data_IF_486422959218
#
_entry.id   IF_486422959218
#
_cell.length_a   1.000
_cell.length_b   1.000
_cell.length_c   1.000
_cell.angle_alpha   90.00
_cell.angle_beta   90.00
_cell.angle_gamma   90.00
#
_symmetry.space_group_name_H-M   'P 1'
#
loop_
_entity.id
_entity.type
_entity.pdbx_description
1 polymer ?
#
# COMPACT_ATOMS: atom_id res chain seq x y z
N UNK A 1 1.17 -22.61 6.55
CA UNK A 1 -0.01 -22.43 6.24
C UNK A 1 0.35 -21.41 4.62
N UNK A 2 -0.26 -22.21 3.45
CA UNK A 2 -0.10 -21.29 2.40
C UNK A 2 -0.84 -19.81 2.41
N UNK A 3 -0.27 -18.71 2.14
CA UNK A 3 -0.91 -17.72 1.63
C UNK A 3 -2.37 -17.82 0.94
N UNK A 4 -3.16 -17.08 0.66
CA UNK A 4 -4.25 -17.47 0.26
C UNK A 4 -4.64 -15.78 -1.11
N UNK A 5 -5.25 -15.96 -2.09
CA UNK A 5 -5.17 -14.32 -2.83
C UNK A 5 -6.35 -13.83 -1.95
N UNK A 6 -6.33 -12.94 -1.14
CA UNK A 6 -7.44 -12.24 -0.33
C UNK A 6 -8.59 -11.70 -1.32
N UNK A 7 -9.89 -11.99 -0.76
CA UNK A 7 -11.03 -11.80 -1.92
C UNK A 7 -10.84 -9.88 -1.38
N UNK A 8 -10.99 -9.29 -2.82
CA UNK A 8 -11.39 -7.96 -2.70
C UNK A 8 -12.89 -7.70 -2.08
N UNK A 9 -12.90 -6.53 -1.28
CA UNK A 9 -14.07 -6.10 -0.48
C UNK A 9 -15.37 -5.70 -1.00
N UNK A 10 -15.13 -5.56 -2.20
CA UNK A 10 -16.07 -4.17 -3.18
C UNK A 10 -15.57 -5.07 -4.75
N UNK A 11 -16.82 -5.07 -5.71
CA UNK A 11 -16.76 -5.59 -7.22
C UNK A 11 -15.76 -4.68 -8.20
N UNK A 12 -15.32 -5.17 -8.74
CA UNK A 12 -13.77 -4.60 -9.63
C UNK A 12 -14.28 -3.14 -10.48
N UNK A 13 -15.00 -2.98 -10.86
CA UNK A 13 -16.07 -1.34 -11.26
C UNK A 13 -16.32 0.17 -10.16
N UNK A 14 -16.27 -1.17 -8.86
CA UNK A 14 -16.68 -0.16 -7.95
C UNK A 14 -15.80 0.83 -7.58
N UNK A 15 -14.92 1.36 -8.13
CA UNK A 15 -13.75 2.39 -7.83
C UNK A 15 -14.00 3.28 -8.81
N UNK A 16 -14.75 3.01 -9.98
CA UNK A 16 -15.09 3.54 -11.23
C UNK A 16 -15.55 4.89 -10.35
N UNK A 17 -15.18 6.55 -11.39
CA UNK A 17 -14.05 6.36 -12.97
C UNK A 17 -12.73 6.66 -12.44
N UNK A 18 -12.48 6.68 -11.04
CA UNK A 18 -11.00 6.83 -10.37
C UNK A 18 -10.28 5.71 -10.73
N UNK A 19 -10.43 4.44 -10.87
CA UNK A 19 -10.15 3.65 -11.13
C UNK A 19 -10.64 2.70 -12.26
N UNK A 20 -10.57 2.08 -12.99
CA UNK A 20 -11.59 1.08 -14.04
C UNK A 20 -10.94 -0.46 -13.39
N UNK A 21 -12.13 -0.45 -14.17
CA UNK A 21 -12.47 -2.37 -13.54
C UNK A 21 -11.53 -3.45 -14.22
N UNK A 22 -10.99 -2.75 -15.58
CA UNK A 22 -10.09 -3.79 -16.23
C UNK A 22 -8.83 -3.53 -15.44
N UNK A 23 -8.15 -2.41 -14.93
CA UNK A 23 -7.08 -2.30 -14.29
C UNK A 23 -7.08 -3.47 -12.87
N UNK A 24 -8.61 -3.10 -12.02
CA UNK A 24 -8.71 -3.91 -10.84
C UNK A 24 -8.39 -5.38 -11.29
N UNK A 25 -9.39 -5.38 -12.12
CA UNK A 25 -9.78 -7.27 -12.05
C UNK A 25 -7.90 -7.90 -12.46
N UNK A 26 -7.34 -7.36 -13.42
CA UNK A 26 -5.92 -7.46 -13.61
C UNK A 26 -4.57 -7.53 -12.91
N UNK A 27 -4.81 -6.12 -12.08
CA UNK A 27 -4.37 -5.89 -10.97
C UNK A 27 -4.09 -6.85 -9.98
N UNK A 28 -5.78 -7.64 -9.36
CA UNK A 28 -6.01 -8.13 -8.58
C UNK A 28 -5.70 -9.70 -8.81
N UNK A 29 -6.31 -10.66 -10.20
CA UNK A 29 -5.72 -11.78 -10.49
C UNK A 29 -4.73 -12.64 -11.08
N UNK A 30 -3.79 -11.41 -11.72
CA UNK A 30 -2.84 -11.22 -11.99
C UNK A 30 -1.37 -11.26 -11.41
N UNK A 31 -1.68 -9.73 -10.62
CA UNK A 31 -0.67 -9.19 -9.95
C UNK A 31 -0.45 -9.73 -8.63
N UNK A 32 -1.13 -9.38 -7.95
CA UNK A 32 -1.47 -9.46 -6.53
C UNK A 32 -1.45 -11.19 -6.85
N UNK A 33 -2.44 -12.23 -7.30
CA UNK A 33 -2.12 -13.38 -7.25
C UNK A 33 -0.71 -14.25 -7.82
N UNK A 34 -0.11 -13.75 -8.57
CA UNK A 34 1.41 -14.07 -9.25
C UNK A 34 2.68 -14.01 -7.83
N UNK A 35 2.47 -12.80 -6.87
CA UNK A 35 2.87 -12.29 -6.03
C UNK A 35 2.70 -13.81 -4.57
N UNK A 36 1.06 -14.14 -4.99
CA UNK A 36 1.30 -14.87 -3.59
C UNK A 36 1.72 -16.57 -4.08
N UNK A 37 1.64 -16.29 -4.81
CA UNK A 37 1.72 -17.88 -5.85
C UNK A 37 3.27 -17.91 -5.75
N UNK A 38 3.56 -16.62 -6.18
CA UNK A 38 5.73 -16.92 -6.16
C UNK A 38 5.97 -16.79 -4.64
N UNK A 39 5.29 -16.21 -3.75
CA UNK A 39 5.85 -16.33 -2.39
C UNK A 39 5.68 -17.78 -1.42
N UNK A 40 4.35 -18.46 -2.18
CA UNK A 40 4.11 -19.83 -1.44
C UNK A 40 5.58 -20.96 -1.70
N UNK A 41 5.84 -20.63 -3.41
CA UNK A 41 7.12 -21.35 -3.58
C UNK A 41 8.13 -21.00 -3.13
N UNK A 42 8.33 -19.71 -2.81
CA UNK A 42 9.31 -19.22 -2.41
C UNK A 42 9.72 -19.78 -0.92
N UNK A 43 8.49 -20.16 -0.12
CA UNK A 43 8.92 -20.08 1.64
C UNK A 43 8.65 -21.95 1.35
N UNK A 44 8.18 -22.71 0.41
CA UNK A 44 7.75 -23.98 0.53
C UNK A 44 8.83 -24.76 1.35
N UNK A 45 8.48 -25.53 2.36
CA UNK A 45 9.97 -26.52 2.77
C UNK A 45 10.46 -26.04 3.55
N UNK A 46 10.53 -24.62 3.68
CA UNK A 46 10.86 -23.54 4.98
C UNK A 46 10.52 -23.47 6.22
N UNK A 47 11.50 -22.52 7.68
CA UNK A 47 10.89 -22.50 8.36
C UNK A 47 9.68 -21.00 8.30
N UNK A 48 9.70 -20.52 7.32
CA UNK A 48 9.08 -19.49 7.07
C UNK A 48 7.69 -19.56 6.53
N UNK A 49 7.50 -20.65 5.68
CA UNK A 49 5.98 -21.27 5.46
C UNK A 49 5.22 -21.36 7.17
N UNK A 50 5.56 -21.41 8.36
CA UNK A 50 4.99 -21.08 9.33
C UNK A 50 4.26 -19.84 10.05
N UNK A 51 5.21 -19.09 9.47
CA UNK A 51 5.13 -17.67 9.85
C UNK A 51 4.17 -16.78 9.78
N UNK A 52 3.69 -15.53 9.77
CA UNK A 52 2.93 -14.89 9.36
C UNK A 52 3.54 -13.71 8.23
N UNK A 53 3.15 -12.93 7.52
CA UNK A 53 3.24 -11.83 6.67
C UNK A 53 4.79 -10.96 7.39
N UNK A 54 4.11 -10.64 8.35
CA UNK A 54 4.53 -9.72 9.15
C UNK A 54 5.88 -10.13 9.51
N UNK A 55 5.62 -11.43 10.61
CA UNK A 55 6.95 -11.72 10.88
C UNK A 55 7.69 -12.10 9.80
N UNK A 56 7.71 -12.28 8.49
CA UNK A 56 8.68 -12.45 7.32
C UNK A 56 9.20 -11.49 6.61
N UNK A 57 8.04 -10.29 6.88
CA UNK A 57 9.02 -9.32 6.48
C UNK A 57 9.68 -8.15 7.57
N UNK A 58 9.07 -8.40 8.95
CA UNK A 58 9.81 -7.66 9.33
C UNK A 58 11.57 -8.34 9.97
N UNK A 59 11.73 -9.66 9.17
CA UNK A 59 13.09 -10.09 10.03
C UNK A 59 13.36 -10.55 8.34
N UNK A 60 13.02 -10.08 7.30
CA UNK A 60 13.43 -10.29 6.12
C UNK A 60 15.09 -10.21 5.75
N UNK A 61 16.02 -11.74 5.43
CA UNK A 61 16.78 -11.21 4.63
C UNK A 61 16.77 -10.58 3.00
N UNK A 62 17.37 -9.80 3.17
CA UNK A 62 17.42 -8.54 1.93
C UNK A 62 17.54 -8.83 0.95
N UNK A 63 18.63 -9.62 1.00
CA UNK A 63 19.60 -10.35 -0.14
C UNK A 63 18.38 -11.64 -0.67
N UNK A 64 17.27 -12.28 -0.14
CA UNK A 64 16.57 -13.27 -0.64
C UNK A 64 15.67 -12.34 -1.41
N UNK A 65 16.28 -11.89 -2.77
CA UNK A 65 14.98 -11.64 -3.72
C UNK A 65 13.46 -11.91 -3.81
N UNK A 66 13.53 -13.44 -3.61
CA UNK A 66 12.50 -14.17 -4.32
C UNK A 66 11.23 -13.96 -2.89
N UNK A 67 11.18 -13.57 -2.04
CA UNK A 67 10.55 -13.55 -0.75
C UNK A 67 10.58 -12.36 -0.24
N UNK A 68 11.45 -11.10 -0.74
CA UNK A 68 11.55 -9.99 -0.90
C UNK A 68 10.50 -9.07 -2.08
N UNK A 69 10.77 -9.60 -3.12
CA UNK A 69 9.81 -9.15 -4.12
C UNK A 69 7.93 -9.46 -3.79
N UNK A 70 8.19 -10.79 -3.63
CA UNK A 70 6.68 -11.64 -3.74
C UNK A 70 6.15 -11.17 -2.31
N UNK A 71 6.71 -11.38 -1.37
CA UNK A 71 6.38 -11.17 -0.15
C UNK A 71 6.07 -9.85 0.48
N UNK A 72 6.70 -8.81 -0.06
CA UNK A 72 6.11 -7.36 -0.13
C UNK A 72 4.80 -7.35 -1.13
N UNK A 73 5.25 -7.52 -2.41
CA UNK A 73 3.67 -7.74 -3.37
C UNK A 73 2.75 -8.21 -2.72
N UNK A 74 2.96 -8.93 -1.99
CA UNK A 74 1.44 -9.66 -1.21
C UNK A 74 0.98 -9.22 -0.50
N UNK A 75 1.54 -8.45 0.78
CA UNK A 75 1.37 -7.37 1.88
C UNK A 75 1.18 -6.21 1.37
N UNK A 76 1.66 -5.50 0.12
CA UNK A 76 1.43 -4.34 -0.06
C UNK A 76 -0.03 -4.07 -0.90
N UNK A 77 -0.39 -5.56 -1.80
CA UNK A 77 -1.65 -5.26 -2.46
C UNK A 77 -2.55 -5.85 -1.54
N UNK A 78 -2.65 -6.71 -0.39
CA UNK A 78 -3.71 -6.91 0.68
C UNK A 78 -4.07 -6.08 1.57
N UNK A 79 -3.25 -4.86 1.91
CA UNK A 79 -3.31 -3.44 2.61
C UNK A 79 -3.76 -2.58 1.60
N UNK A 80 -3.37 -2.38 0.42
CA UNK A 80 -4.18 -1.85 -1.08
C UNK A 80 -5.48 -1.78 -1.23
N UNK A 81 -6.17 -2.91 -0.85
CA UNK A 81 -7.54 -3.47 -1.49
C UNK A 81 -8.24 -3.39 -0.52
N UNK A 82 -7.74 -2.51 0.78
CA UNK A 82 -8.47 -2.59 1.75
C UNK A 82 -8.64 -1.08 2.16
N UNK A 83 -8.00 -0.28 1.94
CA UNK A 83 -7.52 0.86 2.44
C UNK A 83 -7.81 1.95 1.36
N UNK A 84 -9.22 1.37 -0.13
CA UNK A 84 -9.88 1.88 -0.72
C UNK A 84 -10.96 1.20 -0.37
N UNK A 85 -11.87 2.10 -0.84
CA UNK A 85 -13.15 1.96 -1.05
C UNK A 85 -14.34 2.60 -1.84
N UNK A 86 -15.29 2.21 -2.50
CA UNK A 86 -16.32 3.31 -3.22
C UNK A 86 -17.13 3.91 -2.85
N UNK A 87 -17.14 4.48 -1.13
CA UNK A 87 -17.49 5.42 -0.45
C UNK A 87 -16.06 6.33 -0.34
N UNK A 88 -15.28 5.91 -0.38
CA UNK A 88 -14.23 6.73 0.05
C UNK A 88 -13.99 8.42 -0.13
N UNK A 89 -12.79 8.67 0.08
CA UNK A 89 -12.56 9.80 0.10
C UNK A 89 -12.62 10.78 1.14
N UNK A 90 -12.87 12.38 0.76
CA UNK A 90 -12.98 13.20 1.44
C UNK A 90 -11.38 13.57 2.44
N UNK A 91 -11.71 13.56 3.73
CA UNK A 91 -10.63 13.75 4.69
C UNK A 91 -10.57 12.83 6.14
N UNK A 92 -10.26 12.87 6.70
CA UNK A 92 -9.60 11.50 7.73
C UNK A 92 -10.34 12.30 9.15
N UNK A 93 -11.05 11.91 10.03
CA UNK A 93 -11.81 12.83 11.31
C UNK A 93 -11.14 11.82 12.35
N UNK A 94 -11.11 12.89 13.67
CA UNK A 94 -10.60 12.32 15.21
C UNK A 94 -9.63 12.03 14.90
N UNK A 95 -8.91 11.06 15.83
CA UNK A 95 -7.42 10.79 16.32
C UNK A 95 -6.21 11.28 15.18
N UNK A 96 -7.08 10.41 13.78
CA UNK A 96 -6.04 10.37 12.98
C UNK A 96 -5.76 11.42 12.11
N UNK A 97 -7.10 12.65 12.04
CA UNK A 97 -7.07 14.35 11.46
C UNK A 97 -5.77 14.79 12.38
N UNK A 98 -5.97 14.95 13.58
CA UNK A 98 -5.51 15.42 14.43
C UNK A 98 -4.06 15.57 14.40
N UNK A 99 -3.77 13.88 14.00
CA UNK A 99 -2.29 13.23 14.04
C UNK A 99 -1.55 13.96 12.44
N UNK A 100 -2.39 13.89 11.48
CA UNK A 100 -2.04 14.74 10.32
C UNK A 100 -1.60 16.38 10.28
N UNK A 101 -2.53 16.85 11.12
CA UNK A 101 -2.75 18.13 11.32
C UNK A 101 -1.47 18.82 12.02
N UNK A 102 -1.12 17.98 13.28
CA UNK A 102 0.16 18.27 13.83
C UNK A 102 1.16 17.84 12.85
N UNK A 103 1.46 16.54 12.16
CA UNK A 103 2.64 16.34 12.06
C UNK A 103 2.79 17.09 10.27
N UNK A 104 1.78 17.51 9.37
CA UNK A 104 1.46 18.30 8.16
C UNK A 104 1.08 19.33 8.36
N UNK A 105 0.71 20.17 9.39
CA UNK A 105 0.06 21.44 9.56
C UNK A 105 -1.70 21.45 8.92
N UNK A 106 -2.02 20.61 8.08
CA UNK A 106 -3.44 20.65 7.27
C UNK A 106 -3.16 19.41 6.74
N UNK A 107 -4.35 19.03 6.43
CA UNK A 107 -5.03 17.64 5.41
C UNK A 107 -4.41 18.26 3.80
N UNK A 108 -4.11 19.42 3.56
CA UNK A 108 -3.82 19.72 2.02
C UNK A 108 -2.40 19.71 2.53
N UNK A 109 -1.75 20.09 3.10
CA UNK A 109 -0.40 19.72 3.37
C UNK A 109 0.00 18.43 3.42
N UNK A 110 -0.46 17.54 4.08
CA UNK A 110 -0.35 16.34 3.99
C UNK A 110 -0.47 15.56 2.37
N UNK A 111 -1.60 16.05 1.91
CA UNK A 111 -2.02 15.48 0.91
C UNK A 111 -1.03 15.97 -0.23
N UNK A 112 -0.41 17.09 -0.53
CA UNK A 112 0.30 17.65 -1.13
C UNK A 112 2.37 16.88 -1.19
N UNK A 113 2.36 16.65 0.28
CA UNK A 113 3.74 15.87 0.60
C UNK A 113 3.60 14.51 0.06
N UNK A 114 2.25 13.75 0.30
CA UNK A 114 2.49 12.64 -0.59
C UNK A 114 2.47 12.42 -1.84
N UNK A 115 1.51 13.38 -2.41
CA UNK A 115 1.70 13.39 -3.97
C UNK A 115 2.52 13.22 -4.34
N UNK A 116 3.72 14.34 -3.77
CA UNK A 116 4.87 14.79 -4.16
C UNK A 116 5.56 13.05 -3.94
N UNK A 117 5.58 12.92 -2.86
CA UNK A 117 6.90 11.30 -2.57
C UNK A 117 6.07 10.02 -3.71
N UNK A 118 4.87 10.27 -4.08
CA UNK A 118 4.40 9.94 -5.15
C UNK A 118 4.77 9.57 -6.50
N UNK A 119 4.87 10.66 -7.17
CA UNK A 119 4.82 11.50 -8.19
C UNK A 119 6.01 11.36 -8.89
N UNK A 120 7.57 11.68 -7.50
CA UNK A 120 8.34 11.63 -7.01
C UNK A 120 9.71 10.42 -7.29
N UNK A 121 8.45 9.32 -6.75
CA UNK A 121 8.97 7.58 -6.83
C UNK A 121 9.17 7.28 -8.50
N UNK A 122 10.80 7.60 -8.86
CA UNK A 122 11.42 7.57 -10.12
C UNK A 122 11.18 5.66 -10.10
N UNK A 123 10.31 5.44 -11.41
CA UNK A 123 10.15 4.00 -11.74
C UNK A 123 8.99 3.67 -10.97
N UNK A 124 9.18 2.17 -10.56
CA UNK A 124 7.73 1.07 -10.15
C UNK A 124 8.24 1.27 -8.40
N UNK A 125 6.93 1.49 -7.67
CA UNK A 125 7.03 1.28 -6.29
C UNK A 125 5.84 2.03 -5.39
N UNK A 126 5.88 2.70 -4.28
CA UNK A 126 4.70 2.98 -3.71
C UNK A 126 5.20 3.77 -2.66
N UNK A 127 4.38 4.69 -2.59
CA UNK A 127 4.09 5.72 -1.36
C UNK A 127 3.47 5.43 -0.41
N UNK A 128 4.04 5.80 0.89
CA UNK A 128 3.42 5.15 1.78
C UNK A 128 3.07 6.59 3.04
N UNK A 129 1.76 6.37 3.76
CA UNK A 129 1.71 7.27 5.02
C UNK A 129 1.88 6.24 6.28
N UNK A 130 3.31 6.49 7.22
CA UNK A 130 3.43 5.31 7.99
C UNK A 130 3.42 5.91 9.60
N UNK A 131 2.91 5.22 10.27
CA UNK A 131 2.59 5.34 11.95
C UNK A 131 3.54 4.91 12.53
N UNK A 132 4.80 5.49 13.60
CA UNK A 132 5.44 5.04 14.42
C UNK A 132 4.90 5.20 15.86
N UNK A 133 5.33 3.99 17.09
CA UNK A 133 5.03 3.99 17.90
C UNK A 133 4.97 5.30 19.00
N UNK A 134 3.75 6.02 19.48
CA UNK A 134 3.64 7.15 19.81
C UNK A 134 2.89 7.79 18.89
N UNK A 135 2.46 7.61 17.56
CA UNK A 135 1.53 7.63 16.87
C UNK A 135 2.05 9.01 15.87
N UNK A 136 3.14 9.58 15.34
CA UNK A 136 3.99 9.90 14.81
C UNK A 136 3.39 9.40 13.45
N UNK A 137 3.60 10.31 12.74
CA UNK A 137 3.14 10.59 11.38
C UNK A 137 4.50 10.50 10.29
N UNK A 138 4.41 9.76 9.29
CA UNK A 138 5.82 10.33 8.45
C UNK A 138 5.29 10.19 6.72
N UNK A 139 5.57 10.06 5.57
CA UNK A 139 5.81 10.32 4.96
C UNK A 139 6.90 9.81 4.22
N UNK A 140 7.11 8.89 3.27
CA UNK A 140 8.15 7.84 2.56
C UNK A 140 7.25 7.13 1.37
N UNK A 141 9.16 6.87 0.42
CA UNK A 141 8.32 5.95 -0.76
C UNK A 141 9.67 4.75 -1.31
N UNK A 142 9.49 3.88 -1.40
CA UNK A 142 10.35 2.64 -1.05
C UNK A 142 10.22 1.79 -2.86
N UNK A 143 11.48 1.84 -3.73
CA UNK A 143 11.16 1.02 -4.75
C UNK A 143 10.26 -0.02 -4.67
N UNK A 144 10.19 -0.99 -6.41
CA UNK A 144 9.29 -2.11 -6.48
C UNK A 144 8.54 -2.59 -5.58
N UNK A 145 9.34 -3.56 -4.30
CA UNK A 145 7.53 -4.28 -3.48
C UNK A 145 8.24 -3.78 -2.45
N UNK A 146 9.27 -3.39 -2.04
CA UNK A 146 9.65 -3.13 -0.29
C UNK A 146 8.78 -1.83 -0.06
N UNK A 147 8.87 -2.59 1.06
CA UNK A 147 7.65 -1.48 2.08
C UNK A 147 8.40 -0.99 3.76
N UNK A 148 7.86 -1.02 4.53
CA UNK A 148 8.33 0.20 5.44
C UNK A 148 8.53 -0.70 6.86
N UNK A 149 7.81 -2.18 6.80
CA UNK A 149 8.05 -3.32 7.79
C UNK A 149 9.36 -4.40 7.36
N UNK A 150 9.96 -3.71 6.45
CA UNK A 150 11.22 -4.16 5.86
C UNK A 150 12.19 -3.61 6.53
N UNK A 151 13.78 -4.72 6.36
CA UNK A 151 14.68 -3.53 7.66
C UNK A 151 15.62 -3.08 6.20
N UNK A 152 15.64 -2.22 6.40
CA UNK A 152 16.88 -0.85 5.49
C UNK A 152 16.33 -0.58 4.46
N UNK A 153 14.81 -0.04 4.23
CA UNK A 153 14.26 0.22 2.99
C UNK A 153 14.59 1.85 3.18
N UNK A 154 14.85 2.64 3.98
CA UNK A 154 14.87 3.64 3.84
C UNK A 154 13.29 4.58 4.41
N UNK A 155 12.23 3.73 4.66
CA UNK A 155 11.20 3.71 5.24
C UNK A 155 11.34 3.22 6.80
N UNK A 156 10.45 3.68 7.63
CA UNK A 156 10.27 2.89 9.05
C UNK A 156 8.51 3.16 9.47
N UNK A 157 8.38 2.44 10.62
CA UNK A 157 7.09 2.57 11.10
C UNK A 157 5.97 1.48 10.24
N UNK A 158 4.84 1.46 10.46
CA UNK A 158 3.86 1.10 10.14
C UNK A 158 2.55 0.95 9.05
N UNK A 159 3.08 1.26 7.73
CA UNK A 159 2.13 1.78 6.63
C UNK A 159 0.80 1.70 7.03
N UNK A 160 0.07 2.75 7.39
CA UNK A 160 -1.58 2.93 7.43
C UNK A 160 -1.86 3.27 6.15
N UNK A 161 -1.52 3.91 4.78
CA UNK A 161 -1.72 4.43 3.83
C UNK A 161 -0.39 4.06 2.91
N UNK A 162 -0.92 3.25 1.80
CA UNK A 162 0.17 2.85 0.59
C UNK A 162 -0.75 3.19 -0.51
N UNK A 163 0.28 3.74 -1.59
CA UNK A 163 -0.25 3.71 -3.23
C UNK A 163 0.85 3.30 -4.15
N UNK A 164 0.33 2.19 -4.77
CA UNK A 164 0.64 2.08 -5.95
C UNK A 164 0.84 3.14 -7.08
N UNK A 165 2.78 2.46 -7.41
CA UNK A 165 2.94 3.69 -8.70
C UNK A 165 3.69 3.20 -9.71
N UNK A 166 3.85 1.41 -9.24
CA UNK A 166 3.73 0.87 -10.99
C UNK A 166 2.69 0.86 -11.87
N UNK A 167 3.24 1.15 -13.16
CA UNK A 167 2.63 1.71 -13.92
C UNK A 167 1.48 0.76 -14.54
N UNK A 168 1.15 -0.72 -14.12
CA UNK A 168 0.18 -1.32 -13.87
C UNK A 168 -0.38 -1.40 -13.52
N UNK A 169 -0.83 -0.22 -12.57
CA UNK A 169 -1.70 0.26 -11.36
C UNK A 169 -2.65 1.39 -12.08
N UNK A 170 -2.15 1.97 -13.09
CA UNK A 170 -2.87 3.05 -13.45
C UNK A 170 -2.66 3.43 -15.06
N UNK A 171 -2.14 2.37 -15.83
CA UNK A 171 -1.43 2.96 -17.00
C UNK A 171 -2.71 2.80 -18.31
N UNK A 172 -3.67 1.55 -18.05
CA UNK A 172 -4.71 1.65 -18.45
C UNK A 172 -6.10 2.64 -18.88
N UNK A 173 -6.11 3.32 -17.74
CA UNK A 173 -6.88 4.99 -17.65
C UNK A 173 -6.36 5.98 -17.71
N UNK A 174 -4.78 5.94 -17.74
CA UNK A 174 -4.09 7.22 -17.36
C UNK A 174 -2.64 7.50 -17.56
N UNK A 175 -2.41 6.03 -18.48
CA UNK A 175 -1.44 6.22 -19.31
C UNK A 175 -0.03 6.15 -18.84
N UNK A 176 0.67 7.94 -19.12
CA UNK A 176 2.08 8.41 -18.44
C UNK A 176 0.94 9.41 -17.79
N UNK A 177 0.07 9.53 -17.13
CA UNK A 177 0.06 10.47 -16.45
C UNK A 177 -0.50 10.34 -14.46
N UNK A 178 0.61 9.59 -14.61
CA UNK A 178 1.01 9.46 -12.87
C UNK A 178 0.32 10.75 -11.80
N UNK A 179 0.53 11.89 -12.15
CA UNK A 179 -0.41 12.85 -11.35
C UNK A 179 -1.80 12.91 -11.07
N UNK A 180 -2.45 12.65 -12.75
CA UNK A 180 -3.62 12.65 -12.69
C UNK A 180 -4.45 11.55 -11.74
N UNK A 181 -3.44 10.07 -11.66
CA UNK A 181 -3.91 8.91 -10.88
C UNK A 181 -3.88 8.82 -9.79
N UNK A 182 -2.70 9.99 -9.24
CA UNK A 182 -2.37 10.10 -7.76
C UNK A 182 -3.79 10.88 -7.24
N UNK A 183 -4.07 12.08 -8.00
CA UNK A 183 -5.36 12.82 -7.47
C UNK A 183 -6.47 12.00 -7.51
N UNK A 184 -6.73 11.10 -8.27
CA UNK A 184 -7.68 10.26 -8.17
C UNK A 184 -8.07 9.36 -7.22
N UNK A 185 -7.24 9.00 -6.81
CA UNK A 185 -6.53 8.07 -5.57
C UNK A 185 -7.72 8.22 -4.74
N UNK A 186 -7.16 10.07 -4.26
CA UNK A 186 -7.74 10.59 -2.70
C UNK A 186 -9.45 10.66 -2.69
N UNK A 187 -10.14 10.09 -4.20
CA UNK A 187 -11.62 10.15 -4.05
C UNK A 187 -11.62 8.67 -3.38
N UNK A 188 -10.78 7.58 -3.55
CA UNK A 188 -11.55 5.93 -3.26
C UNK A 188 -10.54 5.64 -1.76
N UNK A 189 -10.17 6.53 -0.76
CA UNK A 189 -9.60 6.45 0.05
C UNK A 189 -10.40 5.96 1.34
N UNK A 190 -10.17 5.30 2.10
CA UNK A 190 -10.88 4.21 2.99
C UNK A 190 -10.62 4.96 4.17
N UNK A 191 -10.89 6.33 4.52
CA UNK A 191 -10.58 7.08 6.23
C UNK A 191 -10.68 6.16 7.27
N UNK A 192 -11.99 5.56 6.90
CA UNK A 192 -12.25 4.97 8.51
C UNK A 192 -11.37 3.55 8.90
N UNK A 193 -11.20 2.88 7.84
CA UNK A 193 -9.87 1.71 7.77
C UNK A 193 -8.40 2.16 8.16
N UNK A 194 -7.86 3.64 7.16
CA UNK A 194 -6.79 4.22 7.51
C UNK A 194 -6.81 4.63 9.05
N UNK A 195 -7.89 5.13 9.73
CA UNK A 195 -7.95 5.67 10.51
C UNK A 195 -8.02 4.48 11.89
N UNK A 196 -8.31 3.21 11.64
CA UNK A 196 -8.42 2.12 12.53
C UNK A 196 -6.89 1.46 12.69
N UNK A 197 -6.15 1.51 11.40
CA UNK A 197 -4.71 0.50 11.48
C UNK A 197 -4.20 1.99 12.28
N UNK A 198 -4.42 3.13 12.07
CA UNK A 198 -3.45 4.25 13.17
C UNK A 198 -3.83 3.96 14.36
N UNK A 199 -4.76 4.02 14.87
CA UNK A 199 -5.47 3.19 16.40
C UNK A 199 -4.78 2.33 16.80
N UNK A 200 -4.20 1.50 16.03
CA UNK A 200 -3.85 -0.21 16.37
C UNK A 200 -2.48 0.06 16.46
N UNK A 201 -1.72 1.32 15.67
CA UNK A 201 -0.26 0.51 15.58
C UNK A 201 0.18 2.21 16.00
N UNK A 202 -0.37 3.20 16.68
CA UNK A 202 0.19 4.13 17.46
C UNK A 202 1.21 3.61 18.79
#
# INVERSE_FOLDING_TARGET
MAFELPKLPYAYDALEPHIDARTMEIHHTKHHNGYTTNLNNAIEGTDLAKKSILDILSNLDMSNAAVRNNGGGFFNHSLFWEIMSPNGGGQPSGELADAIKSAFGSFESFKDAFSKAAATRFGSGWAWLCVHKGGKLEICSTPNQDNPIMPKTGCEGYPILGLDVWEHAYYLNYQNRRPDYINAFFNVVNWDKVAASYKTNK
#
